data_IF_075548569968
#
_entry.id   IF_075548569968
#
_cell.length_a   1.000
_cell.length_b   1.000
_cell.length_c   1.000
_cell.angle_alpha   90.00
_cell.angle_beta   90.00
_cell.angle_gamma   90.00
#
_symmetry.space_group_name_H-M   'P 1'
#
loop_
_entity.id
_entity.type
_entity.pdbx_description
1 polymer ?
#
# COMPACT_ATOMS: atom_id res chain seq x y z
N UNK A 1 -7.16 -24.75 5.78
CA UNK A 1 -7.55 -23.57 5.18
C UNK A 1 -8.76 -23.68 4.15
N UNK A 2 -10.11 -24.11 4.40
CA UNK A 2 -11.40 -24.12 4.20
C UNK A 2 -11.64 -22.95 3.40
N UNK A 3 -11.76 -22.36 2.11
CA UNK A 3 -12.22 -21.83 1.43
C UNK A 3 -13.70 -21.98 1.62
N UNK A 4 -14.52 -20.97 1.36
CA UNK A 4 -16.03 -21.40 1.70
C UNK A 4 -16.68 -21.49 0.33
N UNK A 5 -17.16 -22.47 0.29
CA UNK A 5 -17.50 -22.66 -1.34
C UNK A 5 -18.52 -21.69 -1.94
N UNK A 6 -18.48 -20.73 -2.04
CA UNK A 6 -19.22 -19.63 -2.93
C UNK A 6 -19.80 -18.59 -1.72
N UNK A 7 -20.44 -17.75 -3.17
CA UNK A 7 -20.55 -16.67 -2.17
C UNK A 7 -22.05 -16.35 -0.66
N UNK A 8 -21.93 -16.16 -0.08
CA UNK A 8 -22.58 -16.27 1.15
C UNK A 8 -24.12 -15.61 0.88
N UNK A 9 -25.47 -16.08 0.44
CA UNK A 9 -26.46 -15.16 -0.16
C UNK A 9 -27.05 -14.70 0.83
N UNK A 10 -26.90 -15.07 2.10
CA UNK A 10 -27.59 -14.81 4.02
C UNK A 10 -26.07 -13.92 4.51
N UNK A 11 -27.38 -13.17 5.05
CA UNK A 11 -26.54 -12.22 6.41
C UNK A 11 -25.66 -12.95 7.47
N UNK A 12 -26.64 -14.12 7.82
CA UNK A 12 -26.20 -14.97 9.13
C UNK A 12 -24.46 -15.71 8.79
N UNK A 13 -24.53 -16.01 7.27
CA UNK A 13 -23.63 -17.01 6.55
C UNK A 13 -22.46 -15.95 6.53
N UNK A 14 -22.25 -14.75 6.50
CA UNK A 14 -21.18 -13.58 6.07
C UNK A 14 -21.03 -13.42 7.67
N UNK A 15 -21.83 -12.95 8.78
CA UNK A 15 -21.67 -13.18 9.86
C UNK A 15 -20.37 -14.21 10.81
N UNK A 16 -21.09 -15.70 10.20
CA UNK A 16 -20.55 -16.36 10.74
C UNK A 16 -18.49 -16.62 9.53
N UNK A 17 -18.63 -16.51 8.55
CA UNK A 17 -17.53 -16.33 7.67
C UNK A 17 -16.37 -15.12 8.37
N UNK A 18 -16.98 -14.44 8.97
CA UNK A 18 -16.76 -13.07 9.02
C UNK A 18 -15.59 -13.20 10.55
N UNK A 19 -16.36 -14.15 11.62
CA UNK A 19 -15.63 -14.44 12.69
C UNK A 19 -14.58 -15.38 12.36
N UNK A 20 -14.61 -16.53 11.44
CA UNK A 20 -13.65 -17.63 11.34
C UNK A 20 -12.50 -17.27 10.60
N UNK A 21 -12.89 -15.78 9.57
CA UNK A 21 -11.89 -14.86 9.31
C UNK A 21 -11.04 -14.32 10.44
N UNK A 22 -11.65 -13.52 11.09
CA UNK A 22 -11.06 -12.64 12.13
C UNK A 22 -10.38 -14.06 13.26
N UNK A 23 -10.93 -14.84 13.25
CA UNK A 23 -10.49 -16.10 14.55
C UNK A 23 -8.31 -16.13 13.59
N UNK A 24 -9.08 -16.71 12.15
CA UNK A 24 -7.54 -16.90 11.49
C UNK A 24 -6.66 -15.77 11.22
N UNK A 25 -6.94 -14.44 11.05
CA UNK A 25 -6.21 -13.41 11.45
C UNK A 25 -5.73 -13.33 13.14
N UNK A 26 -6.36 -13.65 14.16
CA UNK A 26 -6.13 -13.40 14.78
C UNK A 26 -4.42 -14.51 14.92
N UNK A 27 -4.88 -15.74 14.51
CA UNK A 27 -4.10 -16.68 14.62
C UNK A 27 -2.72 -16.73 14.32
N UNK A 28 -2.82 -16.01 12.79
CA UNK A 28 -1.80 -15.47 12.08
C UNK A 28 -0.89 -14.85 12.29
N UNK A 29 -1.51 -13.64 12.90
CA UNK A 29 -1.03 -12.22 13.93
C UNK A 29 0.42 -12.99 15.20
N UNK A 30 -0.68 -13.73 16.22
CA UNK A 30 -0.01 -14.37 16.85
C UNK A 30 1.15 -15.56 16.48
N UNK A 31 1.17 -16.44 15.60
CA UNK A 31 1.80 -16.93 14.58
C UNK A 31 3.04 -16.18 14.26
N UNK A 32 2.74 -15.15 13.65
CA UNK A 32 4.00 -14.15 13.21
C UNK A 32 4.62 -13.50 14.65
N UNK A 33 4.42 -13.15 15.22
CA UNK A 33 4.77 -12.39 16.97
C UNK A 33 5.58 -13.84 17.62
N UNK A 34 5.03 -15.00 17.42
CA UNK A 34 6.19 -15.88 18.08
C UNK A 34 7.44 -16.42 17.07
N UNK A 35 6.84 -16.53 15.64
CA UNK A 35 7.79 -16.49 14.81
C UNK A 35 9.07 -15.02 15.33
N UNK A 36 8.84 -13.74 15.16
CA UNK A 36 9.67 -12.56 15.22
C UNK A 36 10.28 -12.84 16.28
N UNK A 37 9.49 -13.34 17.51
CA UNK A 37 10.52 -13.75 18.71
C UNK A 37 11.94 -14.65 18.57
N UNK A 38 11.09 -16.09 17.63
CA UNK A 38 12.46 -17.16 17.84
C UNK A 38 13.50 -16.51 16.63
N UNK A 39 12.96 -16.08 15.66
CA UNK A 39 14.22 -15.65 14.58
C UNK A 39 14.42 -13.93 14.45
N UNK A 40 14.30 -13.65 15.21
CA UNK A 40 14.89 -11.78 15.65
C UNK A 40 14.07 -10.85 14.58
N UNK A 41 12.95 -10.63 14.88
CA UNK A 41 12.26 -9.47 14.42
C UNK A 41 12.75 -8.73 12.72
N UNK A 42 13.16 -9.39 11.42
CA UNK A 42 13.37 -8.61 10.66
C UNK A 42 12.36 -7.44 10.38
N UNK A 43 13.10 -6.44 10.68
CA UNK A 43 12.64 -5.00 9.92
C UNK A 43 11.92 -4.88 8.78
N UNK A 44 10.89 -4.51 8.36
CA UNK A 44 9.77 -4.69 7.63
C UNK A 44 10.68 -4.39 6.33
N UNK A 45 10.62 -5.38 5.30
CA UNK A 45 11.15 -6.02 4.09
C UNK A 45 11.09 -4.42 3.22
N UNK A 46 12.24 -3.77 3.41
CA UNK A 46 12.23 -2.16 2.32
C UNK A 46 12.90 -3.03 1.31
N UNK A 47 11.72 -3.07 0.24
CA UNK A 47 11.66 -2.99 -1.20
C UNK A 47 12.91 -2.70 -1.70
N UNK A 48 13.62 -3.46 -2.24
CA UNK A 48 14.71 -3.42 -2.81
C UNK A 48 16.19 -3.85 -2.05
N UNK A 49 16.63 -4.43 -1.61
CA UNK A 49 18.16 -4.96 -1.74
C UNK A 49 18.44 -4.34 -2.83
N UNK A 50 19.39 -2.97 -3.17
CA UNK A 50 20.04 -2.43 -4.08
C UNK A 50 21.11 -3.43 -3.90
N UNK A 51 21.38 -4.01 -5.28
CA UNK A 51 22.50 -4.90 -5.05
C UNK A 51 23.64 -4.33 -4.16
N UNK A 52 25.02 -4.70 -3.52
CA UNK A 52 25.78 -3.62 -2.48
C UNK A 52 26.63 -3.15 -3.65
N UNK A 53 26.50 -2.21 -4.85
CA UNK A 53 27.15 -1.00 -5.30
C UNK A 53 27.40 -0.37 -4.43
N UNK A 54 28.76 -0.03 -3.93
CA UNK A 54 29.25 0.65 -3.21
C UNK A 54 29.04 1.63 -3.03
N UNK A 55 28.16 2.44 -3.01
CA UNK A 55 27.56 3.76 -2.40
C UNK A 55 28.63 4.03 -1.63
N UNK A 56 29.57 5.06 -1.94
CA UNK A 56 31.01 5.47 -1.17
C UNK A 56 30.02 6.57 -0.70
N UNK A 57 29.66 6.72 0.23
CA UNK A 57 29.43 7.25 1.38
C UNK A 57 30.05 9.01 1.47
N UNK A 58 29.71 9.82 0.60
CA UNK A 58 29.99 11.03 0.23
C UNK A 58 30.44 11.44 1.58
N UNK A 59 31.06 12.48 2.06
CA UNK A 59 31.17 13.07 3.01
C UNK A 59 30.06 14.02 3.03
N UNK A 60 30.16 14.84 4.23
CA UNK A 60 29.61 16.07 3.80
C UNK A 60 30.32 16.91 3.44
N UNK A 61 31.55 17.24 3.79
CA UNK A 61 32.64 18.14 3.22
C UNK A 61 32.85 18.01 1.24
N UNK A 62 32.34 16.70 0.82
CA UNK A 62 32.47 16.29 -0.76
C UNK A 62 31.41 16.88 -1.18
N UNK A 63 30.28 16.10 -0.77
CA UNK A 63 28.52 16.86 -1.26
C UNK A 63 28.89 18.22 -1.02
N UNK A 64 29.09 19.38 -0.66
CA UNK A 64 29.13 20.66 -0.71
C UNK A 64 30.35 21.12 -1.83
N UNK A 65 31.71 20.67 -1.69
CA UNK A 65 32.02 20.63 -2.94
C UNK A 65 31.56 20.16 -4.20
N UNK A 66 30.87 19.16 -4.39
CA UNK A 66 30.19 18.82 -5.51
C UNK A 66 29.18 19.75 -5.99
N UNK A 67 28.47 19.97 -5.04
CA UNK A 67 27.28 21.69 -5.06
C UNK A 67 27.98 22.64 -5.72
N UNK A 68 28.74 22.91 -5.04
CA UNK A 68 29.57 24.22 -5.32
C UNK A 68 30.14 24.16 -6.72
N UNK A 69 30.55 23.04 -7.32
CA UNK A 69 31.21 22.82 -9.09
C UNK A 69 30.19 21.97 -9.57
N UNK A 70 28.97 22.24 -9.25
CA UNK A 70 27.96 22.21 -9.79
C UNK A 70 27.94 20.78 -10.92
N UNK A 71 28.52 19.91 -10.45
CA UNK A 71 28.86 18.30 -11.18
C UNK A 71 27.31 17.75 -10.99
N UNK A 72 27.29 16.89 -12.13
CA UNK A 72 25.83 15.66 -12.52
C UNK A 72 26.26 14.62 -12.02
N UNK A 73 25.41 14.35 -10.96
CA UNK A 73 25.44 13.11 -10.26
C UNK A 73 25.68 12.08 -10.92
N UNK A 74 25.24 11.81 -12.76
CA UNK A 74 25.33 10.58 -13.23
C UNK A 74 26.92 11.01 -14.04
N UNK A 75 27.09 11.60 -14.34
CA UNK A 75 28.53 11.69 -15.25
C UNK A 75 29.32 12.44 -14.60
N UNK A 76 29.38 13.54 -13.69
CA UNK A 76 30.32 13.55 -12.83
C UNK A 76 31.27 15.31 -13.66
N UNK A 77 30.46 15.60 -15.09
CA UNK A 77 30.82 17.10 -15.20
C UNK A 77 29.93 18.00 -15.29
N UNK A 78 30.53 18.86 -14.99
CA UNK A 78 29.39 20.48 -14.66
C UNK A 78 28.54 20.88 -16.19
N UNK A 79 27.57 21.72 -15.41
CA UNK A 79 26.97 22.87 -16.04
C UNK A 79 25.60 22.01 -16.49
N UNK A 80 25.26 20.93 -15.95
CA UNK A 80 23.86 20.36 -16.20
C UNK A 80 23.07 19.85 -14.96
N UNK A 81 22.30 19.40 -15.15
CA UNK A 81 21.46 18.62 -13.67
C UNK A 81 20.93 17.01 -14.65
N UNK A 82 20.66 16.29 -13.22
CA UNK A 82 20.57 14.94 -13.91
C UNK A 82 19.70 14.62 -14.88
N UNK A 83 18.27 15.70 -14.54
CA UNK A 83 17.71 14.67 -15.94
C UNK A 83 17.56 15.50 -17.34
N UNK A 84 18.93 16.24 -17.54
CA UNK A 84 19.62 16.87 -18.50
C UNK A 84 20.72 15.66 -19.02
N UNK A 85 21.31 14.93 -18.43
CA UNK A 85 22.52 14.68 -18.70
C UNK A 85 21.99 13.54 -19.95
N UNK A 86 22.80 13.54 -21.08
CA UNK A 86 22.38 13.31 -22.30
C UNK A 86 22.87 11.50 -22.57
N UNK A 87 23.66 11.39 -21.08
CA UNK A 87 24.68 10.04 -20.68
C UNK A 87 23.46 9.22 -19.98
N UNK A 88 21.84 9.82 -19.80
CA UNK A 88 21.10 9.18 -19.47
C UNK A 88 21.27 7.53 -19.94
N UNK A 89 21.04 6.55 -19.24
CA UNK A 89 20.59 5.40 -20.00
C UNK A 89 19.02 5.67 -20.33
N UNK A 90 18.59 5.84 -21.35
CA UNK A 90 17.33 5.99 -21.74
C UNK A 90 15.98 4.70 -21.85
N UNK A 91 15.90 5.44 -20.27
CA UNK A 91 14.74 4.52 -19.63
C UNK A 91 13.36 4.17 -20.90
N UNK A 92 13.03 3.85 -21.72
CA UNK A 92 12.07 3.67 -22.28
C UNK A 92 11.10 3.77 -21.57
N UNK A 93 10.24 4.87 -21.50
CA UNK A 93 9.22 5.23 -21.23
C UNK A 93 7.66 4.24 -21.25
N UNK A 94 7.94 3.40 -20.61
CA UNK A 94 6.62 2.44 -20.32
C UNK A 94 5.72 3.19 -19.60
N UNK A 95 5.27 3.97 -19.92
CA UNK A 95 4.18 4.93 -19.66
C UNK A 95 3.31 3.86 -19.09
N UNK A 96 3.50 3.63 -17.73
CA UNK A 96 2.24 3.13 -16.70
C UNK A 96 1.05 3.60 -16.57
N UNK A 97 -0.06 2.98 -17.63
CA UNK A 97 -1.10 3.59 -17.23
C UNK A 97 -1.87 3.54 -15.94
N UNK A 98 -2.13 4.87 -15.26
CA UNK A 98 -2.13 4.98 -13.66
C UNK A 98 -3.44 4.63 -14.17
N UNK A 99 -4.27 3.83 -12.96
CA UNK A 99 -5.57 3.48 -12.99
C UNK A 99 -6.42 4.62 -12.46
N UNK A 100 -7.09 5.16 -13.41
CA UNK A 100 -7.59 6.94 -13.26
C UNK A 100 -8.46 6.89 -12.25
N UNK A 101 -7.60 7.21 -11.13
CA UNK A 101 -8.11 7.74 -9.57
C UNK A 101 -9.97 8.43 -10.23
N UNK A 102 -11.11 7.25 -9.07
CA UNK A 102 -12.11 7.95 -9.43
C UNK A 102 -12.59 9.47 -8.95
N UNK A 103 -13.52 10.16 -9.94
CA UNK A 103 -13.35 11.72 -9.16
C UNK A 103 -14.27 11.38 -7.63
N UNK A 104 -14.65 12.67 -7.09
CA UNK A 104 -15.39 13.35 -5.96
C UNK A 104 -17.04 12.56 -6.33
N UNK A 105 -17.24 12.81 -7.56
CA UNK A 105 -18.68 12.93 -8.13
C UNK A 105 -19.02 11.15 -8.74
N UNK A 106 -17.96 10.67 -9.23
CA UNK A 106 -18.02 9.36 -9.45
C UNK A 106 -18.32 8.69 -8.29
N UNK A 107 -17.61 8.59 -7.20
CA UNK A 107 -17.65 7.54 -5.96
C UNK A 107 -18.47 7.97 -5.44
N UNK A 108 -19.34 9.14 -5.17
CA UNK A 108 -20.21 9.79 -4.37
C UNK A 108 -21.63 8.71 -5.01
N UNK A 109 -21.58 8.95 -6.73
CA UNK A 109 -22.24 8.32 -7.14
C UNK A 109 -22.20 6.62 -6.78
N UNK A 110 -21.46 6.10 -7.17
CA UNK A 110 -21.23 4.87 -7.26
C UNK A 110 -21.36 4.47 -5.77
N UNK A 111 -21.44 5.36 -4.35
CA UNK A 111 -21.90 4.95 -2.98
C UNK A 111 -23.18 5.16 -2.79
N UNK A 112 -23.95 6.47 -3.50
CA UNK A 112 -25.02 6.31 -3.96
C UNK A 112 -25.99 5.20 -4.44
N UNK A 113 -25.74 4.13 -5.06
CA UNK A 113 -25.96 3.42 -5.79
C UNK A 113 -26.49 2.06 -4.42
N UNK A 114 -24.84 1.66 -4.33
CA UNK A 114 -24.80 1.40 -3.40
C UNK A 114 -25.93 0.95 -1.74
N UNK A 115 -25.79 2.46 -1.40
CA UNK A 115 -26.74 2.63 -0.42
C UNK A 115 -28.59 2.34 -0.81
N UNK A 116 -28.44 2.87 -2.38
CA UNK A 116 -30.20 2.54 -2.13
C UNK A 116 -30.71 1.17 -2.80
N UNK A 117 -29.62 0.12 -3.35
CA UNK A 117 -29.91 -0.90 -3.56
C UNK A 117 -30.07 -2.21 -2.50
N UNK A 118 -29.34 -1.43 -1.29
CA UNK A 118 -29.94 -2.02 0.17
C UNK A 118 -31.79 -2.12 0.40
N UNK A 119 -31.97 -3.32 1.02
CA UNK A 119 -33.45 -3.56 1.68
C UNK A 119 -33.41 -1.86 2.71
N UNK A 120 -34.37 -1.80 2.96
CA UNK A 120 -34.94 -0.69 3.85
C UNK A 120 -34.78 -1.16 5.18
N UNK A 121 -34.92 -2.67 5.45
CA UNK A 121 -35.03 -3.64 6.52
C UNK A 121 -33.55 -3.33 7.04
N UNK A 122 -32.46 -3.89 5.99
CA UNK A 122 -31.24 -4.19 6.69
C UNK A 122 -30.69 -2.31 6.94
N UNK A 123 -31.20 -1.69 6.66
CA UNK A 123 -30.56 -0.22 6.47
C UNK A 123 -31.14 0.51 8.39
N UNK A 124 -32.39 -0.26 8.55
CA UNK A 124 -32.86 0.26 9.88
C UNK A 124 -32.09 -0.82 10.88
N UNK A 125 -31.73 -2.29 10.49
CA UNK A 125 -31.34 -3.31 11.64
C UNK A 125 -30.00 -2.33 12.06
N UNK A 126 -29.16 -2.11 10.71
CA UNK A 126 -27.82 -1.77 10.81
C UNK A 126 -28.18 0.22 11.93
N UNK A 127 -29.36 0.38 11.83
CA UNK A 127 -29.57 1.84 12.29
C UNK A 127 -29.76 1.31 14.19
N UNK A 128 -30.26 0.38 14.31
CA UNK A 128 -30.50 0.01 15.42
C UNK A 128 -29.33 -0.82 16.26
N UNK A 129 -28.23 -1.32 15.70
CA UNK A 129 -26.98 -1.72 15.82
C UNK A 129 -26.02 -0.73 16.71
N UNK A 130 -26.29 0.88 15.52
CA UNK A 130 -25.76 1.62 15.91
C UNK A 130 -25.88 2.50 17.09
N UNK A 131 -27.29 2.49 17.38
CA UNK A 131 -28.12 3.02 18.65
C UNK A 131 -27.62 2.18 19.60
N UNK A 132 -27.74 0.64 19.77
CA UNK A 132 -27.80 0.04 20.70
C UNK A 132 -25.92 0.12 21.27
N UNK A 133 -24.36 0.30 20.17
CA UNK A 133 -23.76 0.65 20.26
C UNK A 133 -23.05 2.02 20.88
N UNK A 134 -24.24 2.97 20.73
CA UNK A 134 -24.02 4.11 21.48
C UNK A 134 -23.31 4.96 20.46
N UNK A 135 -23.45 5.01 18.99
CA UNK A 135 -22.93 5.91 18.27
C UNK A 135 -24.38 6.87 18.23
#
# INVERSE_FOLDING_TARGET
MTQPEGASTNIKDWMNTAILFDESYKQAIEYGRTWDDDNGRKLKWSFRKKEEVAIKQISEADQKEYMVKGLCFQCDRGGHWIRDCLDSPKKDEKKKEEPKKLTKEERYARIKVLVNDQPEEEKNLLIDLMELEGF
#
